data_IF_349541814311
#
_entry.id   IF_349541814311
#
_cell.length_a   1.000
_cell.length_b   1.000
_cell.length_c   1.000
_cell.angle_alpha   90.00
_cell.angle_beta   90.00
_cell.angle_gamma   90.00
#
_symmetry.space_group_name_H-M   'P 1'
#
loop_
_entity.id
_entity.type
_entity.pdbx_description
1 polymer ?
#
# COMPACT_ATOMS: atom_id res chain seq x y z
N UNK A 1 -4.95 -21.42 -14.66
CA UNK A 1 -6.21 -21.60 -15.65
C UNK A 1 -7.12 -20.89 -14.60
N UNK A 2 -7.28 -19.87 -15.39
CA UNK A 2 -8.85 -18.52 -14.55
C UNK A 2 -9.94 -20.28 -14.72
N UNK A 3 -10.70 -19.83 -13.88
CA UNK A 3 -12.03 -20.06 -13.29
C UNK A 3 -13.26 -19.50 -13.88
N UNK A 4 -14.01 -19.73 -14.72
CA UNK A 4 -15.16 -19.07 -14.89
C UNK A 4 -16.84 -19.81 -14.16
N UNK A 5 -17.15 -19.08 -13.58
CA UNK A 5 -18.69 -19.85 -13.25
C UNK A 5 -19.76 -20.17 -14.67
N UNK A 6 -20.54 -21.06 -15.06
CA UNK A 6 -21.45 -21.28 -15.44
C UNK A 6 -23.25 -20.90 -15.08
N UNK A 7 -22.80 -20.97 -13.75
CA UNK A 7 -24.15 -20.59 -13.49
C UNK A 7 -24.83 -19.34 -13.10
N UNK A 8 -26.02 -18.84 -13.34
CA UNK A 8 -26.81 -17.88 -13.31
C UNK A 8 -26.12 -16.86 -12.00
N UNK A 9 -26.14 -15.76 -12.32
CA UNK A 9 -25.98 -14.57 -10.71
C UNK A 9 -26.70 -15.10 -9.84
N UNK A 10 -28.05 -15.58 -9.74
CA UNK A 10 -28.25 -15.82 -8.20
C UNK A 10 -27.89 -17.11 -7.23
N UNK A 11 -27.51 -17.71 -8.28
CA UNK A 11 -27.01 -19.60 -7.54
C UNK A 11 -24.94 -19.07 -7.56
N UNK A 12 -24.39 -18.28 -7.86
CA UNK A 12 -23.26 -17.95 -7.81
C UNK A 12 -22.58 -18.09 -6.19
N UNK A 13 -22.11 -19.33 -6.05
CA UNK A 13 -21.37 -19.07 -4.50
C UNK A 13 -20.74 -17.89 -4.42
N UNK A 14 -21.16 -17.29 -2.81
CA UNK A 14 -20.72 -15.52 -2.58
C UNK A 14 -19.94 -16.21 -1.19
N UNK A 15 -18.74 -16.43 -1.04
CA UNK A 15 -18.05 -16.73 -0.06
C UNK A 15 -18.65 -14.82 1.08
N UNK A 16 -19.07 -15.04 2.06
CA UNK A 16 -19.62 -13.94 3.11
C UNK A 16 -18.24 -13.27 3.71
N UNK A 17 -18.18 -12.07 3.95
CA UNK A 17 -17.38 -11.42 4.53
C UNK A 17 -17.07 -12.20 6.01
N UNK A 18 -16.16 -12.75 6.53
CA UNK A 18 -15.81 -13.11 7.64
C UNK A 18 -16.07 -14.94 7.87
N UNK A 19 -16.65 -15.31 6.95
CA UNK A 19 -16.58 -17.26 6.71
C UNK A 19 -15.25 -17.84 7.10
N UNK A 20 -15.31 -18.62 7.89
CA UNK A 20 -14.23 -19.50 8.31
C UNK A 20 -13.46 -19.82 6.77
N UNK A 21 -12.59 -19.62 6.60
CA UNK A 21 -11.64 -20.14 5.32
C UNK A 21 -12.59 -21.72 4.90
N UNK A 22 -12.55 -22.69 5.94
CA UNK A 22 -12.93 -24.09 5.59
C UNK A 22 -14.49 -24.32 5.20
N UNK A 23 -15.27 -23.04 5.35
CA UNK A 23 -16.23 -22.69 5.35
C UNK A 23 -16.79 -22.17 3.97
N UNK A 24 -16.21 -21.69 3.19
CA UNK A 24 -15.72 -21.10 1.95
C UNK A 24 -16.43 -22.44 1.03
N UNK A 25 -17.33 -21.96 0.11
CA UNK A 25 -18.25 -22.60 -0.70
C UNK A 25 -16.94 -22.79 -1.72
N UNK A 26 -16.94 -24.34 -2.50
CA UNK A 26 -15.88 -24.25 -3.89
C UNK A 26 -16.67 -23.23 -4.60
N UNK A 27 -15.64 -22.65 -5.53
CA UNK A 27 -14.52 -22.88 -5.66
C UNK A 27 -13.57 -22.03 -5.04
N UNK A 28 -14.14 -21.43 -3.60
CA UNK A 28 -13.13 -20.10 -3.10
C UNK A 28 -12.47 -20.91 -1.96
N UNK A 29 -12.51 -22.54 -1.66
CA UNK A 29 -11.67 -22.58 -0.36
C UNK A 29 -10.54 -23.12 -0.60
N UNK A 30 -9.68 -22.17 0.53
CA UNK A 30 -8.38 -22.27 0.20
C UNK A 30 -7.57 -21.00 -0.94
N UNK A 31 -8.46 -20.44 -1.05
CA UNK A 31 -8.21 -19.32 -2.53
C UNK A 31 -8.82 -18.03 -1.44
N UNK A 32 -8.60 -18.03 -0.26
CA UNK A 32 -9.51 -16.14 0.36
C UNK A 32 -8.10 -15.24 0.20
N UNK A 33 -8.63 -14.40 0.45
CA UNK A 33 -7.53 -13.26 0.75
C UNK A 33 -6.87 -13.05 1.98
N UNK A 34 -7.35 -14.03 2.83
CA UNK A 34 -6.66 -14.91 3.95
C UNK A 34 -5.64 -15.83 3.57
N UNK A 35 -5.98 -16.36 2.83
CA UNK A 35 -4.81 -17.66 2.30
C UNK A 35 -4.09 -17.20 1.23
N UNK A 36 -4.03 -16.02 1.07
CA UNK A 36 -2.93 -15.23 0.04
C UNK A 36 -1.42 -15.31 1.24
N UNK A 37 -0.59 -16.30 0.47
CA UNK A 37 0.58 -16.30 1.24
C UNK A 37 1.58 -15.35 1.50
N UNK A 38 2.12 -14.42 2.48
CA UNK A 38 3.22 -13.70 2.50
C UNK A 38 4.01 -14.00 1.09
N UNK A 39 4.28 -15.17 0.61
CA UNK A 39 5.14 -15.72 -0.69
C UNK A 39 4.81 -15.59 -1.36
N UNK A 40 3.20 -15.20 -1.64
CA UNK A 40 2.79 -15.43 -3.05
C UNK A 40 3.29 -13.96 -4.08
N UNK A 41 3.98 -14.89 -5.09
CA UNK A 41 4.87 -13.88 -6.25
C UNK A 41 4.06 -12.71 -6.43
N UNK A 42 5.01 -11.93 -6.40
CA UNK A 42 4.63 -10.26 -6.73
C UNK A 42 3.58 -10.43 -8.27
N UNK A 43 2.84 -9.47 -8.36
CA UNK A 43 1.80 -10.31 -9.66
C UNK A 43 2.84 -8.87 -10.44
N UNK A 44 3.09 -9.90 -11.95
CA UNK A 44 4.51 -9.51 -12.94
C UNK A 44 2.60 -8.66 -13.65
N UNK A 45 3.38 -7.37 -14.46
CA UNK A 45 2.80 -6.61 -15.11
C UNK A 45 4.02 -6.58 -15.89
N UNK A 46 2.94 -6.64 -17.22
CA UNK A 46 3.64 -6.00 -18.53
C UNK A 46 3.93 -4.58 -18.98
N UNK A 47 4.61 -3.98 -19.16
CA UNK A 47 5.11 -2.50 -19.33
C UNK A 47 4.08 -1.47 -19.86
N UNK A 48 3.14 -2.49 -20.61
CA UNK A 48 1.65 -1.77 -21.09
C UNK A 48 0.65 -1.81 -19.85
N UNK A 49 0.89 -2.94 -19.21
CA UNK A 49 -0.67 -3.23 -18.12
C UNK A 49 -0.19 -2.37 -16.85
N UNK A 50 1.55 -2.04 -16.54
CA UNK A 50 1.79 -1.07 -15.92
C UNK A 50 1.36 0.03 -16.02
N UNK A 51 0.68 0.92 -17.01
CA UNK A 51 1.00 2.20 -17.53
C UNK A 51 -0.44 2.41 -16.89
N UNK A 52 -1.61 1.77 -16.79
CA UNK A 52 -3.02 1.63 -16.15
C UNK A 52 -2.97 1.92 -14.76
N UNK A 53 -1.97 1.62 -14.11
CA UNK A 53 -2.05 1.34 -12.54
C UNK A 53 -1.27 2.29 -12.45
N UNK A 54 -1.77 2.86 -10.88
CA UNK A 54 -1.62 3.45 -9.78
C UNK A 54 0.47 3.29 -9.60
N UNK A 55 1.13 4.28 -9.87
CA UNK A 55 2.53 4.21 -9.52
C UNK A 55 2.72 4.05 -8.07
N UNK A 56 1.67 4.69 -7.17
CA UNK A 56 2.14 4.38 -5.71
C UNK A 56 1.64 3.27 -5.22
N UNK A 57 0.61 3.09 -5.70
CA UNK A 57 -0.86 1.74 -4.94
C UNK A 57 -0.30 0.23 -5.82
N UNK A 58 0.51 0.69 -6.91
CA UNK A 58 -0.02 -0.41 -7.59
C UNK A 58 -1.34 -1.16 -8.22
N UNK A 59 -2.59 -0.70 -8.10
CA UNK A 59 -3.96 -1.05 -9.01
C UNK A 59 -4.44 -0.17 -9.79
N UNK A 60 -5.55 -0.69 -10.04
CA UNK A 60 -5.71 -0.14 -11.69
C UNK A 60 -6.84 1.26 -11.17
N UNK A 61 -6.50 2.49 -11.42
CA UNK A 61 -7.47 3.57 -11.24
C UNK A 61 -8.66 3.86 -11.87
N UNK A 62 -9.59 3.13 -11.50
CA UNK A 62 -11.57 3.43 -12.02
C UNK A 62 -11.37 4.45 -12.00
N UNK A 63 -11.07 5.27 -10.99
CA UNK A 63 -11.69 6.95 -10.83
C UNK A 63 -10.18 7.78 -10.20
N UNK A 64 -9.49 8.08 -11.20
CA UNK A 64 -8.68 8.63 -10.05
C UNK A 64 -8.42 9.48 -8.55
N UNK A 65 -9.61 10.51 -9.42
CA UNK A 65 -9.47 11.68 -8.55
C UNK A 65 -10.38 11.18 -7.11
N UNK A 66 -11.40 9.62 -6.73
CA UNK A 66 -11.69 9.03 -5.69
C UNK A 66 -10.21 8.35 -5.20
N UNK A 67 -9.67 7.67 -5.86
CA UNK A 67 -8.59 6.71 -5.62
C UNK A 67 -7.69 7.73 -4.57
N UNK A 68 -7.00 8.87 -5.28
CA UNK A 68 -5.50 9.82 -4.84
C UNK A 68 -6.57 10.52 -3.21
N UNK A 69 -7.58 10.80 -3.75
CA UNK A 69 -8.38 11.59 -2.14
C UNK A 69 -8.66 10.31 -1.06
N UNK A 70 -8.20 8.65 -1.39
CA UNK A 70 -8.14 7.82 -0.62
C UNK A 70 -6.67 8.10 0.50
N UNK A 71 -7.98 8.12 1.94
CA UNK A 71 -6.53 7.36 3.08
C UNK A 71 -5.30 6.87 2.91
N UNK A 72 -6.17 5.77 2.12
CA UNK A 72 -4.78 4.78 1.89
C UNK A 72 -3.51 4.80 1.06
N UNK A 73 -3.86 5.26 -0.20
CA UNK A 73 -3.70 6.24 -1.51
C UNK A 73 -2.15 7.20 -0.70
N UNK A 74 -2.92 8.42 0.59
CA UNK A 74 -2.27 9.36 0.92
C UNK A 74 -1.44 8.73 2.04
N UNK A 75 -1.34 7.83 2.58
CA UNK A 75 -0.29 6.97 3.86
C UNK A 75 0.82 6.87 3.00
N UNK A 76 0.53 6.10 1.89
CA UNK A 76 1.89 5.26 0.70
C UNK A 76 2.40 6.21 0.41
N UNK A 77 1.87 7.61 -0.26
CA UNK A 77 2.30 8.49 -0.57
C UNK A 77 3.37 9.09 0.20
N UNK A 78 2.67 9.29 1.34
CA UNK A 78 3.88 9.77 2.61
C UNK A 78 5.05 8.96 2.91
N UNK A 79 4.72 7.58 2.71
CA UNK A 79 5.80 6.81 2.56
C UNK A 79 6.76 6.84 1.83
N UNK A 80 6.57 6.68 0.62
CA UNK A 80 7.51 7.12 -0.35
C UNK A 80 8.32 8.12 -0.09
N UNK A 81 7.41 9.52 -0.17
CA UNK A 81 8.32 10.84 0.09
C UNK A 81 9.57 10.94 1.14
N UNK A 82 8.94 10.35 2.15
CA UNK A 82 9.50 9.74 3.64
C UNK A 82 11.09 8.85 3.02
N UNK A 83 11.01 7.92 2.62
CA UNK A 83 11.65 6.86 1.90
C UNK A 83 13.18 7.75 0.88
N UNK A 84 12.30 8.32 0.22
CA UNK A 84 12.75 9.37 -0.72
C UNK A 84 14.13 10.39 0.25
N UNK A 85 13.20 11.28 0.90
CA UNK A 85 14.07 12.12 2.02
C UNK A 85 15.07 11.32 2.69
N UNK A 86 14.95 10.13 3.01
CA UNK A 86 16.51 9.23 3.70
C UNK A 86 17.14 8.87 2.72
N UNK A 87 16.84 8.76 1.64
CA UNK A 87 17.43 8.10 0.76
C UNK A 87 18.90 9.71 0.33
N UNK A 88 18.22 10.86 0.27
CA UNK A 88 18.95 12.07 0.14
C UNK A 88 20.09 12.37 1.04
N UNK A 89 21.22 12.90 0.80
CA UNK A 89 22.01 13.24 1.77
C UNK A 89 21.20 14.59 2.12
N UNK A 90 21.46 14.88 4.00
CA UNK A 90 20.57 16.34 4.32
C UNK A 90 21.27 17.58 3.59
N UNK A 91 20.27 18.75 3.14
CA UNK A 91 20.85 19.95 2.99
C UNK A 91 21.88 19.99 4.20
N UNK A 92 23.09 20.40 4.01
CA UNK A 92 23.84 21.19 5.26
C UNK A 92 23.47 22.48 6.10
N UNK A 93 23.40 23.29 4.81
CA UNK A 93 22.43 24.34 5.72
C UNK A 93 21.30 24.48 6.48
N UNK A 94 20.22 23.64 5.30
CA UNK A 94 19.31 23.37 6.47
C UNK A 94 19.34 22.53 7.38
N UNK A 95 20.00 21.67 7.99
CA UNK A 95 21.06 20.90 9.02
C UNK A 95 21.38 21.87 10.05
N UNK A 96 22.31 22.69 9.51
CA UNK A 96 22.67 24.04 10.38
C UNK A 96 21.60 24.94 10.82
N UNK A 97 20.78 25.26 10.11
CA UNK A 97 19.74 26.25 10.41
C UNK A 97 18.51 25.26 11.59
N UNK A 98 18.15 24.19 11.35
CA UNK A 98 17.35 23.29 12.21
C UNK A 98 18.67 23.24 13.26
N UNK A 99 19.80 22.73 13.64
CA UNK A 99 20.45 23.14 15.05
C UNK A 99 20.54 24.18 15.81
N UNK A 100 20.28 25.61 15.14
CA UNK A 100 20.38 26.69 15.45
C UNK A 100 19.15 27.17 16.02
N UNK A 101 17.76 26.73 15.11
CA UNK A 101 16.38 26.27 16.39
C UNK A 101 16.11 26.09 17.01
N UNK A 102 16.45 24.81 17.34
CA UNK A 102 16.75 23.71 18.45
C UNK A 102 17.57 24.62 19.30
N UNK A 103 18.81 24.74 19.35
CA UNK A 103 19.69 25.30 20.41
C UNK A 103 18.60 26.76 20.77
N UNK A 104 18.00 27.88 20.35
CA UNK A 104 17.58 28.44 20.50
C UNK A 104 16.41 28.14 21.05
N UNK A 105 15.48 27.19 20.92
CA UNK A 105 14.24 26.86 21.58
C UNK A 105 13.67 25.65 22.36
N UNK A 106 14.93 24.70 22.21
CA UNK A 106 14.38 23.16 22.47
C UNK A 106 16.09 22.60 22.74
N UNK A 107 16.41 23.52 23.96
CA UNK A 107 18.18 22.86 24.24
C UNK A 107 17.62 21.61 24.54
N UNK A 108 17.19 21.45 25.73
CA UNK A 108 16.54 19.88 26.19
C UNK A 108 16.68 18.94 25.27
N UNK A 109 16.25 18.53 24.02
CA UNK A 109 16.24 17.89 22.55
C UNK A 109 17.28 17.85 22.03
N UNK A 110 18.90 18.40 22.29
CA UNK A 110 20.32 17.86 21.88
C UNK A 110 20.91 17.34 23.03
N UNK A 111 20.33 17.48 24.34
CA UNK A 111 21.20 17.01 25.16
C UNK A 111 20.65 15.02 25.49
N UNK A 112 19.87 14.96 25.07
CA UNK A 112 19.09 13.43 25.03
C UNK A 112 19.94 12.99 24.36
N UNK A 113 20.25 13.40 23.03
CA UNK A 113 21.07 12.37 22.27
C UNK A 113 22.43 12.11 22.32
N UNK A 114 23.51 12.29 23.04
CA UNK A 114 24.13 12.55 23.37
C UNK A 114 25.21 11.54 24.61
#
# INVERSE_FOLDING_TARGET
MAWSSRLRWELQPRPLLGNPPLEAPEPFRGLLLSDRRPTEPPQHYTAEESRILCPICRVPEISRHAHQDGSLHRSRLLAVAIRDAIRQPPDPTAVEATFALLRSARQDLLEQGA
#
